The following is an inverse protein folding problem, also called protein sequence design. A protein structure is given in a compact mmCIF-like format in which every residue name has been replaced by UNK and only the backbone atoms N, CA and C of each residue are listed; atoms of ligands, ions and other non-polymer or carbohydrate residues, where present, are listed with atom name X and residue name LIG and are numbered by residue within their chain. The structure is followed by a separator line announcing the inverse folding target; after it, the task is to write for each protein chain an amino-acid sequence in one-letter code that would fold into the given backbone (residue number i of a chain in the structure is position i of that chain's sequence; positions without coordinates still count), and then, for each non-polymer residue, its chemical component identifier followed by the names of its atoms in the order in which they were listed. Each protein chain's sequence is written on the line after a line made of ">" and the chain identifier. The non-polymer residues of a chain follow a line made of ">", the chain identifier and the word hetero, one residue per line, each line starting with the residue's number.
data_IF_219568319195
#
_entry.id   IF_219568319195
#
_cell.length_a   1.000
_cell.length_b   1.000
_cell.length_c   1.000
_cell.angle_alpha   90.00
_cell.angle_beta   90.00
_cell.angle_gamma   90.00
#
_symmetry.space_group_name_H-M   'P 1'
#
loop_
_entity.id
_entity.type
_entity.pdbx_description
1 polymer ?
#
# COMPACT_ATOMS: atom_id res chain seq x y z
N UNK A 1 -0.14 -8.05 13.22
CA UNK A 1 -0.13 -7.15 12.44
C UNK A 1 -0.94 -8.02 10.96
N UNK A 2 -1.29 -7.41 10.29
CA UNK A 2 -1.16 -8.55 8.82
C UNK A 2 -0.44 -8.03 8.37
N UNK A 3 0.08 -9.47 7.53
CA UNK A 3 1.29 -9.23 6.37
C UNK A 3 0.99 -10.16 5.11
N UNK A 4 1.58 -9.36 4.61
CA UNK A 4 1.11 -10.24 2.79
C UNK A 4 2.74 -9.59 2.54
N UNK A 5 3.38 -11.14 1.77
CA UNK A 5 4.16 -11.39 0.92
C UNK A 5 4.38 -11.48 -0.26
N UNK A 6 4.55 -10.20 -1.12
CA UNK A 6 4.30 -9.95 -2.67
C UNK A 6 5.35 -10.67 -3.53
N UNK A 7 5.17 -11.55 -4.07
CA UNK A 7 5.97 -12.61 -5.02
C UNK A 7 6.54 -11.87 -5.97
N UNK A 8 6.78 -10.43 -5.98
CA UNK A 8 7.73 -9.84 -6.59
C UNK A 8 8.56 -8.81 -5.74
N UNK A 9 10.09 -8.85 -6.48
CA UNK A 9 10.83 -8.03 -5.52
C UNK A 9 10.79 -8.44 -4.16
N UNK A 10 10.61 -9.59 -3.85
CA UNK A 10 10.63 -9.72 -2.06
C UNK A 10 10.30 -8.78 -1.27
N UNK A 11 9.08 -8.08 -2.08
CA UNK A 11 8.46 -6.65 -1.27
C UNK A 11 7.48 -8.04 -0.06
N UNK A 12 7.09 -7.40 1.31
CA UNK A 12 6.05 -7.39 2.26
C UNK A 12 5.67 -6.25 2.24
N UNK A 13 4.08 -6.22 2.86
CA UNK A 13 2.85 -5.44 2.89
C UNK A 13 2.81 -5.74 4.39
N UNK A 14 3.06 -4.76 5.32
CA UNK A 14 2.41 -4.93 6.12
C UNK A 14 1.27 -3.59 6.87
N UNK A 15 0.79 -3.98 8.10
CA UNK A 15 -0.32 -2.80 8.24
C UNK A 15 -1.92 -3.47 7.98
N UNK A 16 -2.87 -2.24 8.03
CA UNK A 16 -4.21 -2.30 7.49
C UNK A 16 -4.17 -1.93 6.68
N UNK A 17 -4.97 -3.23 5.51
CA UNK A 17 -5.34 -2.72 4.39
C UNK A 17 -5.81 -2.51 3.79
N UNK A 18 -7.44 -2.84 4.46
CA UNK A 18 -8.62 -2.48 4.60
C UNK A 18 -8.70 -0.76 5.19
N UNK A 19 -7.94 -0.31 5.88
CA UNK A 19 -7.81 0.82 7.01
C UNK A 19 -7.44 2.01 5.78
N UNK A 20 -6.86 1.30 4.67
CA UNK A 20 -5.55 2.13 3.69
C UNK A 20 -4.55 2.73 4.77
N UNK A 21 -4.02 1.75 5.62
CA UNK A 21 -2.68 2.62 6.46
C UNK A 21 -1.58 1.37 6.57
N UNK A 22 -0.93 1.33 5.23
CA UNK A 22 0.24 0.45 5.88
C UNK A 22 1.44 0.51 4.91
N UNK A 23 2.38 -0.30 4.72
CA UNK A 23 3.54 -0.07 4.66
C UNK A 23 4.14 -1.30 3.60
N UNK A 24 4.86 -0.96 2.32
CA UNK A 24 5.56 -2.21 1.82
C UNK A 24 6.93 -1.82 1.70
N UNK A 25 7.44 -3.16 2.35
CA UNK A 25 9.03 -3.01 2.82
C UNK A 25 9.81 -4.25 1.92
N UNK A 26 10.80 -3.98 2.18
CA UNK A 26 12.18 -4.96 1.28
C UNK A 26 12.88 -5.05 2.54
N UNK A 27 12.96 -6.24 2.79
CA UNK A 27 14.19 -6.81 4.21
C UNK A 27 13.35 -5.39 5.14
N UNK A 28 14.39 -4.59 5.44
CA UNK A 28 13.96 -3.85 6.81
C UNK A 28 14.00 -2.40 5.89
N UNK A 29 13.79 -2.28 4.90
CA UNK A 29 13.66 -0.79 3.83
C UNK A 29 12.53 -0.92 3.61
N UNK A 30 11.97 0.60 4.22
CA UNK A 30 10.82 1.19 3.24
C UNK A 30 10.67 1.33 1.99
N UNK A 31 9.99 0.26 1.24
CA UNK A 31 9.77 1.04 0.08
C UNK A 31 8.56 1.89 -0.39
N UNK A 32 7.68 1.92 0.20
CA UNK A 32 6.20 2.93 0.14
C UNK A 32 5.46 2.98 1.47
N UNK A 33 4.96 4.23 1.87
CA UNK A 33 3.53 4.02 2.92
C UNK A 33 2.33 4.18 2.41
N UNK A 34 1.39 4.03 2.68
CA UNK A 34 0.39 4.57 2.22
C UNK A 34 -0.35 5.05 3.32
N UNK A 35 -1.22 6.13 3.49
CA UNK A 35 -2.48 6.54 4.56
C UNK A 35 -3.52 7.10 4.22
N UNK A 36 -4.83 7.16 4.65
CA UNK A 36 -5.63 7.46 4.21
C UNK A 36 -6.02 8.27 5.32
N UNK A 37 -6.59 9.70 4.72
CA UNK A 37 -6.93 10.62 5.82
C UNK A 37 -8.07 11.37 5.00
N UNK A 38 -8.68 12.00 6.21
CA UNK A 38 -10.67 12.19 5.81
C UNK A 38 -10.53 13.34 6.22
N UNK A 39 -10.66 14.49 5.25
CA UNK A 39 -10.61 16.08 5.01
C UNK A 39 -12.35 16.43 4.18
N UNK A 40 -13.16 17.12 5.48
CA UNK A 40 -14.02 18.08 5.16
C UNK A 40 -15.14 16.97 3.88
N UNK A 41 -15.14 15.91 4.64
CA UNK A 41 -16.10 14.66 3.50
C UNK A 41 -15.29 14.18 2.32
N UNK A 42 -14.21 14.45 2.34
CA UNK A 42 -13.47 13.74 1.45
C UNK A 42 -12.35 13.11 1.65
N UNK A 43 -11.97 11.93 0.94
CA UNK A 43 -10.77 10.93 1.69
C UNK A 43 -9.80 11.33 0.74
N UNK A 44 -8.34 11.24 1.45
CA UNK A 44 -7.17 11.26 1.28
C UNK A 44 -5.88 10.79 1.09
N UNK A 45 -5.49 9.99 -0.24
CA UNK A 45 -4.52 9.21 0.15
C UNK A 45 -3.45 9.71 0.26
N UNK A 46 -2.34 9.56 0.88
CA UNK A 46 -0.72 9.65 0.74
C UNK A 46 0.07 8.69 0.13
N UNK A 47 0.56 9.30 -0.60
CA UNK A 47 1.92 7.91 -1.10
C UNK A 47 2.80 8.34 -0.80
N UNK A 48 3.72 7.60 0.18
CA UNK A 48 5.25 8.29 -0.14
C UNK A 48 6.15 7.16 -0.39
N UNK A 49 6.97 7.62 -1.46
CA UNK A 49 8.20 6.65 -1.81
C UNK A 49 9.33 7.27 -1.57
N UNK A 50 10.37 6.19 -0.98
CA UNK A 50 11.49 6.82 -1.15
C UNK A 50 12.46 6.77 -2.44
N UNK A 51 12.45 6.35 -3.40
CA UNK A 51 12.94 5.84 -4.52
C UNK A 51 12.26 6.32 -5.70
N UNK A 52 12.27 7.28 -7.14
CA UNK A 52 11.28 7.48 -8.35
C UNK A 52 11.22 5.66 -8.77
N UNK A 53 12.06 4.88 -8.77
CA UNK A 53 12.41 3.62 -9.55
C UNK A 53 10.94 2.66 -9.33
N UNK A 54 10.57 3.28 -7.67
CA UNK A 54 9.44 2.15 -7.55
C UNK A 54 8.44 2.76 -7.24
N UNK A 55 7.96 3.82 -8.04
CA UNK A 55 6.69 4.70 -8.19
C UNK A 55 5.71 3.49 -9.04
N UNK A 56 6.13 3.32 -10.43
CA UNK A 56 5.16 2.79 -11.12
C UNK A 56 5.14 0.95 -10.54
N UNK A 57 5.96 0.21 -10.29
CA UNK A 57 5.30 -0.84 -9.45
C UNK A 57 4.92 -1.08 -8.28
N UNK A 58 5.12 0.51 -7.42
CA UNK A 58 4.71 0.47 -6.11
C UNK A 58 2.87 0.76 -6.27
N UNK A 59 2.84 1.87 -7.55
CA UNK A 59 1.12 2.08 -7.87
C UNK A 59 0.68 1.22 -8.37
N UNK A 60 1.16 -0.07 -9.33
CA UNK A 60 0.51 -1.10 -9.28
C UNK A 60 0.19 -1.69 -8.26
N UNK A 61 0.58 -2.10 -7.01
CA UNK A 61 0.56 -3.21 -6.20
C UNK A 61 -0.89 -2.47 -5.28
N UNK A 62 -0.52 -0.99 -5.02
CA UNK A 62 -1.57 -0.36 -4.70
C UNK A 62 -2.59 -0.44 -5.13
N UNK A 63 -2.59 -0.13 -6.17
CA UNK A 63 -4.22 -0.41 -7.30
C UNK A 63 -4.79 -2.37 -7.28
N UNK A 64 -3.74 -2.56 -6.84
CA UNK A 64 -4.15 -4.37 -7.23
C UNK A 64 -4.62 -4.89 -5.34
N UNK A 65 -3.97 -3.68 -4.21
CA UNK A 65 -4.58 -4.22 -2.78
C UNK A 65 -6.14 -3.46 -3.00
N UNK A 66 -6.50 -2.25 -3.67
CA UNK A 66 -7.41 -1.60 -4.09
C UNK A 66 -8.77 -2.65 -4.58
N UNK A 67 -8.09 -3.11 -5.91
CA UNK A 67 -9.09 -4.13 -6.15
C UNK A 67 -9.63 -5.39 -5.34
N UNK A 68 -8.56 -5.82 -4.61
CA UNK A 68 -9.03 -6.75 -3.97
C UNK A 68 -9.71 -6.59 -2.33
N UNK A 69 -9.50 -5.23 -2.09
CA UNK A 69 -10.41 -4.95 -1.61
C UNK A 69 -11.56 -4.49 -1.83
N UNK A 70 -11.86 -4.26 -2.75
CA UNK A 70 -13.36 -4.06 -3.27
C UNK A 70 -14.05 -5.09 -3.96
N UNK A 71 -13.40 -6.42 -4.32
CA UNK A 71 -13.80 -7.50 -4.70
C UNK A 71 -14.10 -8.48 -3.16
N UNK A 72 -13.69 -7.82 -2.27
CA UNK A 72 -13.73 -8.76 -0.81
C UNK A 72 -14.95 -7.85 -0.12
N UNK A 73 -15.24 -6.55 -0.37
CA UNK A 73 -16.53 -6.06 -0.06
C UNK A 73 -17.90 -6.57 -0.65
N UNK A 74 -17.60 -7.02 -1.93
CA UNK A 74 -19.27 -7.64 -2.37
C UNK A 74 -19.99 -8.33 -1.63
#
# INVERSE_FOLDING_TARGET
>A
MPKYHVDFRGWDVEGDFLGWDYQVLQGSQEILSITKEIWNWSDTYTLTFHNPADEIPGLLLVLAIDAANCSHND
#
